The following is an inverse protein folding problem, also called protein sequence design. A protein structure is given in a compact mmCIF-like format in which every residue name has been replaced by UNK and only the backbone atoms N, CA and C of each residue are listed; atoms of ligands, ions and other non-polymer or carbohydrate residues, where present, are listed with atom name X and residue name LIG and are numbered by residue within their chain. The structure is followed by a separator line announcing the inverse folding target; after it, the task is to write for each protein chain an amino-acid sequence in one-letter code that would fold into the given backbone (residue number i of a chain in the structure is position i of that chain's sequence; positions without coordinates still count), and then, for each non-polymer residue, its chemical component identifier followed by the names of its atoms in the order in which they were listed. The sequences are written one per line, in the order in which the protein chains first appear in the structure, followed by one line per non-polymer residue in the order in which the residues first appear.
data_IF_703250440798
#
_entry.id   IF_703250440798
#
_cell.length_a   1.000
_cell.length_b   1.000
_cell.length_c   1.000
_cell.angle_alpha   90.00
_cell.angle_beta   90.00
_cell.angle_gamma   90.00
#
_symmetry.space_group_name_H-M   'P 1'
#
loop_
_entity.id
_entity.type
_entity.pdbx_description
1 polymer ?
#
# COMPACT_ATOMS: atom_id res chain seq x y z
N UNK A 1 6.55 13.27 1.35
CA UNK A 1 6.53 11.74 0.94
C UNK A 1 6.83 10.85 2.15
N UNK A 2 7.12 9.94 1.87
CA UNK A 2 7.03 8.72 2.31
C UNK A 2 8.69 8.36 2.66
N UNK A 3 9.23 8.00 3.35
CA UNK A 3 10.72 7.48 2.85
C UNK A 3 11.12 6.59 1.90
N UNK A 4 12.55 6.71 1.41
CA UNK A 4 12.53 5.76 0.12
C UNK A 4 11.72 5.79 -0.74
N UNK A 5 10.87 6.94 -0.85
CA UNK A 5 10.11 6.36 -2.12
C UNK A 5 9.75 7.25 -3.11
N UNK A 6 10.72 7.94 -3.44
CA UNK A 6 11.41 8.27 -4.77
C UNK A 6 12.84 8.14 -5.05
N UNK A 7 12.90 8.12 -6.23
CA UNK A 7 14.74 8.14 -6.39
C UNK A 7 15.31 9.68 -6.46
N UNK A 8 16.42 10.20 -5.55
CA UNK A 8 16.95 11.12 -5.38
C UNK A 8 17.34 11.93 -6.92
N UNK A 9 17.93 11.29 -7.82
CA UNK A 9 18.31 11.39 -9.30
C UNK A 9 16.62 12.25 -9.57
N UNK A 10 15.69 11.90 -9.45
CA UNK A 10 14.69 12.09 -10.23
C UNK A 10 14.50 13.94 -9.69
N UNK A 11 14.77 13.90 -8.45
CA UNK A 11 14.47 15.51 -7.90
C UNK A 11 15.47 16.19 -8.50
N UNK A 12 16.36 15.69 -9.07
CA UNK A 12 17.89 16.50 -9.26
C UNK A 12 17.76 16.91 -10.63
N UNK A 13 17.16 16.02 -11.67
CA UNK A 13 16.17 15.97 -12.76
C UNK A 13 15.14 16.98 -13.12
N UNK A 14 14.44 16.99 -11.97
CA UNK A 14 13.43 17.65 -12.23
C UNK A 14 13.67 19.55 -11.85
N UNK A 15 14.56 19.14 -11.11
CA UNK A 15 15.23 21.22 -10.75
C UNK A 15 16.32 21.56 -11.69
N UNK A 16 17.14 20.67 -12.13
CA UNK A 16 17.88 20.88 -13.49
C UNK A 16 17.12 21.23 -14.89
N UNK A 17 16.09 20.54 -15.38
CA UNK A 17 14.74 20.43 -16.38
C UNK A 17 13.94 21.87 -16.03
N UNK A 18 13.67 22.35 -14.65
CA UNK A 18 12.86 22.92 -14.35
C UNK A 18 12.98 24.40 -13.81
N UNK A 19 14.64 24.58 -13.10
CA UNK A 19 15.04 25.51 -12.61
C UNK A 19 14.05 25.86 -11.47
N UNK A 20 13.52 25.15 -10.72
CA UNK A 20 12.35 24.75 -9.54
C UNK A 20 12.91 24.27 -8.53
N UNK A 21 13.37 25.02 -7.35
CA UNK A 21 14.04 23.93 -6.08
C UNK A 21 13.07 23.03 -5.04
N UNK A 22 13.47 21.97 -4.80
CA UNK A 22 12.73 21.26 -4.34
C UNK A 22 13.30 20.62 -2.87
N UNK A 23 12.52 21.36 -1.86
CA UNK A 23 12.37 20.69 -0.35
C UNK A 23 11.71 20.06 -0.25
N UNK A 24 12.38 19.00 -0.18
CA UNK A 24 11.59 17.45 0.14
C UNK A 24 11.97 16.92 1.82
N UNK A 25 10.79 16.70 2.29
CA UNK A 25 10.56 16.20 3.65
C UNK A 25 9.56 14.98 3.44
N UNK A 26 9.99 13.76 4.68
CA UNK A 26 9.49 12.55 4.30
C UNK A 26 8.64 12.32 5.62
N UNK A 27 7.51 11.76 5.94
CA UNK A 27 6.82 11.54 6.92
C UNK A 27 6.73 9.52 7.00
N UNK A 28 6.54 9.19 8.36
CA UNK A 28 6.49 8.13 8.09
C UNK A 28 4.67 7.63 8.29
N UNK A 29 4.09 8.37 8.90
CA UNK A 29 2.80 7.52 8.84
C UNK A 29 1.77 8.72 8.53
N UNK A 30 0.36 8.75 7.74
CA UNK A 30 -0.66 9.58 7.21
C UNK A 30 -0.90 10.44 8.48
N UNK A 31 -1.06 9.58 9.75
CA UNK A 31 -1.14 10.06 11.20
C UNK A 31 -0.49 10.95 12.05
N UNK A 32 0.80 10.94 10.87
CA UNK A 32 1.92 12.34 11.25
C UNK A 32 1.56 13.38 10.55
N UNK A 33 1.59 13.17 9.09
CA UNK A 33 1.52 14.13 8.24
C UNK A 33 0.08 14.57 8.36
N UNK A 34 -1.12 14.39 8.23
CA UNK A 34 -1.83 14.92 8.38
C UNK A 34 -2.13 16.14 9.39
N UNK A 35 -2.27 16.09 10.53
CA UNK A 35 -1.71 17.42 11.56
C UNK A 35 -1.02 18.56 11.43
N UNK A 36 0.29 18.35 10.78
CA UNK A 36 0.72 18.92 10.47
C UNK A 36 0.50 19.91 9.22
N UNK A 37 0.00 19.10 8.07
CA UNK A 37 -0.74 19.76 7.01
C UNK A 37 -2.06 20.71 7.29
N UNK A 38 -2.76 20.14 8.50
CA UNK A 38 -3.92 21.00 8.89
C UNK A 38 -3.29 22.18 9.66
N UNK A 39 -2.69 22.18 10.21
CA UNK A 39 -1.98 23.02 11.33
C UNK A 39 -1.70 24.22 10.31
N UNK A 40 -1.00 24.08 9.21
CA UNK A 40 -0.21 25.42 7.85
C UNK A 40 0.30 25.73 8.62
N UNK A 41 1.55 25.82 9.50
CA UNK A 41 3.04 26.27 10.20
C UNK A 41 3.69 25.99 9.12
N UNK A 42 3.87 24.53 8.67
CA UNK A 42 4.80 24.03 7.19
C UNK A 42 3.67 24.46 6.22
N UNK A 43 4.28 25.35 5.15
CA UNK A 43 3.54 25.37 3.87
C UNK A 43 3.88 24.37 2.98
N UNK A 44 3.32 23.12 2.87
CA UNK A 44 3.77 22.22 1.75
C UNK A 44 2.98 22.53 0.30
N UNK A 45 3.56 22.59 -0.77
CA UNK A 45 3.16 22.84 -1.89
C UNK A 45 2.64 21.32 -2.70
N UNK A 46 2.67 20.15 -2.09
CA UNK A 46 2.56 18.94 -2.41
C UNK A 46 2.53 17.51 -1.58
N UNK A 47 2.02 16.72 -1.37
CA UNK A 47 1.94 15.48 -1.04
C UNK A 47 1.44 14.36 -1.30
N UNK A 48 2.29 13.14 -0.68
CA UNK A 48 1.95 11.88 -1.12
C UNK A 48 1.59 11.12 0.08
N UNK A 49 0.05 11.20 0.17
CA UNK A 49 -0.57 10.73 0.85
C UNK A 49 -1.51 9.34 0.29
N UNK A 50 -2.08 8.28 1.05
CA UNK A 50 -2.65 7.40 0.92
C UNK A 50 -4.15 7.48 0.85
N UNK A 51 -4.24 6.97 -0.16
CA UNK A 51 -6.26 6.75 -0.71
C UNK A 51 -7.13 7.04 0.82
N UNK A 52 -7.24 7.01 1.64
CA UNK A 52 -8.54 6.87 2.90
C UNK A 52 -7.44 8.38 3.85
N UNK A 53 -6.51 8.73 3.33
CA UNK A 53 -6.14 10.49 3.81
C UNK A 53 -5.94 11.18 2.96
N UNK A 54 -6.26 10.88 1.51
CA UNK A 54 -6.85 11.84 0.63
C UNK A 54 -8.23 12.36 0.89
N UNK A 55 -8.98 11.11 1.28
CA UNK A 55 -10.88 11.26 1.26
C UNK A 55 -10.77 12.30 2.60
N UNK A 56 -10.05 11.50 3.32
CA UNK A 56 -10.33 12.79 4.89
C UNK A 56 -10.09 14.05 4.87
N UNK A 57 -9.07 14.51 3.91
CA UNK A 57 -8.10 15.32 3.39
C UNK A 57 -9.26 16.74 2.48
N UNK A 58 -9.83 15.55 1.65
CA UNK A 58 -11.05 16.04 1.23
C UNK A 58 -12.17 16.85 1.89
N UNK A 59 -13.01 15.67 2.34
CA UNK A 59 -13.81 16.25 3.63
C UNK A 59 -13.53 17.07 4.59
N UNK A 60 -12.53 17.22 4.59
CA UNK A 60 -12.19 18.36 5.77
C UNK A 60 -12.04 19.75 5.05
N UNK A 61 -11.77 19.86 3.43
CA UNK A 61 -11.74 20.80 2.93
C UNK A 61 -10.33 21.26 2.49
N UNK A 62 -9.26 20.33 2.48
CA UNK A 62 -7.69 20.95 2.80
C UNK A 62 -7.06 20.72 1.69
N UNK A 63 -7.72 20.47 0.64
CA UNK A 63 -7.01 19.84 -0.44
C UNK A 63 -7.50 21.16 -1.59
N UNK A 64 -6.77 21.66 -2.34
CA UNK A 64 -7.21 22.54 -4.20
C UNK A 64 -7.60 21.75 -4.79
N UNK A 65 -8.65 21.83 -6.03
CA UNK A 65 -8.77 21.11 -7.08
C UNK A 65 -7.30 21.29 -8.31
N UNK A 66 -7.02 19.93 -8.62
CA UNK A 66 -6.01 20.05 -9.72
C UNK A 66 -6.53 20.71 -10.77
N UNK A 67 -5.44 21.15 -11.83
CA UNK A 67 -5.65 22.20 -13.15
C UNK A 67 -5.10 20.89 -14.03
N UNK A 68 -5.88 20.17 -14.34
CA UNK A 68 -5.23 19.43 -15.31
C UNK A 68 -4.87 19.98 -16.89
N UNK A 69 -4.96 21.02 -17.43
CA UNK A 69 -4.27 21.58 -18.44
C UNK A 69 -2.67 21.69 -17.84
N UNK A 70 -2.33 21.76 -16.27
CA UNK A 70 -0.71 21.84 -16.13
C UNK A 70 0.01 20.77 -15.99
N UNK A 71 -0.95 19.61 -15.96
CA UNK A 71 -0.79 17.84 -15.69
C UNK A 71 -1.13 16.97 -16.78
N UNK A 72 -0.18 17.43 -18.02
CA UNK A 72 -1.30 16.80 -19.11
C UNK A 72 -0.36 15.56 -19.45
N UNK A 73 0.89 14.85 -18.40
CA UNK A 73 1.21 13.48 -18.41
C UNK A 73 0.17 12.49 -17.56
N UNK A 74 -0.83 13.27 -16.76
CA UNK A 74 -1.61 12.46 -16.27
C UNK A 74 -2.36 11.70 -17.58
N UNK A 75 -2.19 11.89 -18.68
CA UNK A 75 -2.83 10.85 -19.45
C UNK A 75 -2.49 9.05 -19.80
N UNK A 76 -0.81 9.50 -19.26
CA UNK A 76 -0.01 7.95 -18.86
C UNK A 76 -0.56 6.94 -17.75
N UNK A 77 -1.48 8.04 -17.27
CA UNK A 77 -2.13 7.09 -15.91
C UNK A 77 -3.29 5.99 -16.40
N UNK A 78 -3.06 5.06 -15.96
CA UNK A 78 -4.20 3.76 -16.68
C UNK A 78 -5.44 3.99 -16.12
N UNK A 79 -6.76 3.85 -17.43
CA UNK A 79 -8.10 4.04 -16.48
C UNK A 79 -8.36 2.94 -15.66
N UNK A 80 -7.76 2.00 -15.33
CA UNK A 80 -8.00 1.10 -13.93
C UNK A 80 -8.15 2.27 -12.84
N UNK A 81 -6.95 3.04 -12.69
CA UNK A 81 -6.41 3.60 -11.43
C UNK A 81 -6.94 4.54 -11.72
N UNK A 82 -7.50 5.31 -12.16
CA UNK A 82 -8.71 6.66 -12.26
C UNK A 82 -9.80 5.90 -11.54
N UNK A 83 -9.93 5.17 -12.50
CA UNK A 83 -11.31 4.19 -11.63
C UNK A 83 -11.19 3.63 -10.36
N UNK A 84 -10.12 3.75 -9.74
CA UNK A 84 -9.54 3.02 -8.67
C UNK A 84 -9.64 4.01 -7.47
N UNK A 85 -9.20 5.26 -7.89
CA UNK A 85 -9.16 6.77 -7.22
C UNK A 85 -10.22 7.45 -7.03
N UNK A 86 -11.31 7.37 -8.19
CA UNK A 86 -13.00 7.29 -7.61
C UNK A 86 -13.50 6.79 -6.29
N UNK A 87 -13.27 5.59 -5.29
CA UNK A 87 -13.47 5.22 -4.29
C UNK A 87 -12.86 6.05 -3.13
N UNK A 88 -11.64 7.36 -3.17
CA UNK A 88 -11.66 8.37 -2.13
C UNK A 88 -11.71 9.82 -2.96
N UNK A 89 -11.72 10.06 -3.92
CA UNK A 89 -11.39 11.11 -4.96
C UNK A 89 -12.72 10.94 -6.16
N UNK A 90 -14.14 11.32 -5.62
CA UNK A 90 -15.11 10.71 -6.77
C UNK A 90 -15.13 11.27 -8.38
N UNK A 91 -14.63 12.33 -8.23
CA UNK A 91 -14.27 13.28 -9.72
C UNK A 91 -13.24 13.42 -9.91
N UNK A 92 -11.98 12.53 -9.31
CA UNK A 92 -10.62 12.28 -9.46
C UNK A 92 -10.10 14.32 -9.47
N UNK A 93 -10.64 14.61 -8.65
CA UNK A 93 -9.99 16.14 -8.86
C UNK A 93 -9.18 16.44 -8.01
N UNK A 94 -8.49 15.58 -6.95
CA UNK A 94 -7.66 16.30 -5.80
C UNK A 94 -6.74 15.95 -6.04
N UNK A 95 -6.34 14.28 -6.52
CA UNK A 95 -5.15 13.40 -6.54
C UNK A 95 -4.97 13.00 -8.03
N UNK A 96 -3.54 12.78 -8.49
CA UNK A 96 -2.79 11.52 -9.54
C UNK A 96 -2.36 10.55 -8.77
N UNK A 97 -2.62 9.59 -9.54
CA UNK A 97 -1.80 8.57 -9.04
C UNK A 97 -0.67 7.74 -9.11
N UNK A 98 0.31 7.30 -8.07
CA UNK A 98 1.80 7.46 -8.29
C UNK A 98 2.54 5.94 -7.90
N UNK A 99 1.53 5.53 -6.60
CA UNK A 99 2.20 4.20 -6.68
C UNK A 99 1.02 3.55 -6.29
N UNK A 100 0.86 2.07 -6.71
CA UNK A 100 -0.32 1.11 -5.56
C UNK A 100 0.27 -0.36 -5.08
N UNK A 101 -0.48 -1.22 -4.90
CA UNK A 101 -0.48 -2.49 -4.40
C UNK A 101 -1.32 -3.00 -3.83
N UNK A 102 -1.06 -4.11 -3.74
CA UNK A 102 -2.28 -5.42 -2.48
C UNK A 102 -1.09 -5.36 -1.60
N UNK A 103 -1.88 -6.11 -0.20
CA UNK A 103 -1.74 -6.95 0.67
C UNK A 103 -1.90 -8.40 0.84
N UNK A 104 -0.91 -9.03 0.75
CA UNK A 104 -0.86 -10.34 0.30
C UNK A 104 -0.25 -11.32 1.72
N UNK A 105 -0.07 -12.81 1.43
CA UNK A 105 0.43 -13.45 2.35
C UNK A 105 2.19 -14.20 1.44
N UNK A 106 3.15 -13.80 2.12
CA UNK A 106 4.42 -14.01 1.76
C UNK A 106 4.27 -15.40 2.55
N UNK A 107 4.93 -16.82 1.76
CA UNK A 107 4.86 -17.87 2.62
C UNK A 107 6.58 -18.54 1.80
N UNK A 108 7.21 -19.46 2.89
CA UNK A 108 8.68 -20.38 2.38
C UNK A 108 7.93 -21.36 2.31
N UNK A 109 8.03 -22.05 1.05
CA UNK A 109 7.85 -23.59 0.35
C UNK A 109 8.19 -24.22 1.05
N UNK A 110 9.40 -24.49 1.42
CA UNK A 110 9.90 -25.44 1.84
C UNK A 110 9.34 -26.00 3.45
N UNK A 111 9.12 -24.59 3.95
CA UNK A 111 8.54 -24.66 5.64
C UNK A 111 7.17 -25.13 5.22
N UNK A 112 6.58 -24.62 5.07
CA UNK A 112 4.68 -25.47 4.48
C UNK A 112 4.89 -27.08 4.51
N UNK A 113 6.01 -27.28 3.54
CA UNK A 113 6.05 -28.87 3.16
C UNK A 113 6.47 -29.35 4.69
N UNK A 114 7.65 -28.66 5.24
CA UNK A 114 7.97 -29.55 6.80
C UNK A 114 7.21 -29.42 7.61
N UNK A 115 6.24 -28.42 7.18
CA UNK A 115 5.33 -28.58 8.70
C UNK A 115 4.22 -29.34 8.12
N UNK A 116 3.95 -29.98 6.70
CA UNK A 116 2.98 -30.58 5.51
C UNK A 116 1.57 -29.97 5.61
N UNK A 117 1.71 -28.94 5.35
CA UNK A 117 0.95 -27.42 5.32
C UNK A 117 0.79 -27.65 3.61
N UNK A 118 -0.12 -27.55 3.01
CA UNK A 118 -0.35 -26.57 1.38
C UNK A 118 0.05 -25.15 1.51
N UNK A 119 0.08 -25.26 0.34
CA UNK A 119 0.31 -23.40 -0.04
C UNK A 119 -0.80 -22.65 -0.14
N UNK A 120 -0.86 -21.56 1.05
CA UNK A 120 -2.01 -21.02 0.46
C UNK A 120 -3.30 -20.14 -0.36
N UNK A 121 -4.33 -20.79 -0.02
CA UNK A 121 -4.89 -19.74 -1.10
C UNK A 121 -6.12 -18.61 -0.14
N UNK A 122 -6.33 -19.11 0.82
CA UNK A 122 -7.62 -18.34 1.52
C UNK A 122 -6.79 -17.47 2.68
N UNK A 123 -7.38 -16.25 3.64
CA UNK A 123 -7.02 -16.21 4.29
C UNK A 123 -7.30 -16.93 6.10
N UNK A 124 -7.76 -17.78 5.59
CA UNK A 124 -7.88 -18.96 6.35
C UNK A 124 -7.09 -19.63 7.24
N UNK A 125 -5.90 -19.96 5.53
CA UNK A 125 -5.27 -20.85 6.03
C UNK A 125 -4.05 -20.05 7.16
N UNK A 126 -4.15 -18.00 7.38
CA UNK A 126 -3.41 -18.47 8.75
C UNK A 126 -3.81 -18.61 9.55
N UNK A 127 -4.89 -19.47 10.00
CA UNK A 127 -5.45 -19.73 11.71
C UNK A 127 -4.79 -21.73 11.83
N UNK A 128 -3.86 -22.20 10.27
CA UNK A 128 -3.83 -23.77 10.87
C UNK A 128 -2.74 -23.54 11.88
N UNK A 129 -3.38 -24.66 12.89
CA UNK A 129 -2.50 -24.68 14.34
C UNK A 129 -1.57 -25.22 14.05
N UNK A 130 -0.47 -26.04 12.86
CA UNK A 130 0.79 -26.52 12.52
C UNK A 130 1.31 -24.63 12.57
N UNK A 131 0.82 -23.98 12.13
CA UNK A 131 1.78 -22.58 11.98
C UNK A 131 2.38 -21.67 13.59
N UNK A 132 2.14 -22.44 14.25
CA UNK A 132 2.53 -21.79 15.57
C UNK A 132 3.25 -21.76 16.01
N UNK A 133 3.46 -20.00 16.13
CA UNK A 133 4.94 -19.40 16.19
C UNK A 133 5.42 -18.83 14.82
N UNK A 134 4.87 -19.38 13.61
CA UNK A 134 5.04 -19.30 12.57
C UNK A 134 5.22 -17.88 11.54
N UNK A 135 3.85 -17.46 12.34
CA UNK A 135 3.29 -16.32 11.88
C UNK A 135 3.62 -14.73 11.58
N UNK A 136 4.06 -14.39 10.72
CA UNK A 136 4.32 -12.68 10.89
C UNK A 136 3.31 -11.42 10.56
N UNK A 137 2.48 -11.08 11.49
CA UNK A 137 1.13 -10.81 11.19
C UNK A 137 1.41 -9.22 10.75
N UNK A 138 0.50 -8.19 10.44
CA UNK A 138 0.50 -7.07 10.00
C UNK A 138 0.28 -6.11 11.69
N UNK A 139 1.06 -5.20 11.76
CA UNK A 139 0.82 -4.10 12.90
C UNK A 139 0.05 -2.89 12.40
N UNK A 140 -0.64 -2.70 11.34
CA UNK A 140 -1.19 -2.00 10.80
C UNK A 140 -3.11 -2.49 11.14
N UNK A 141 -3.18 -1.54 11.74
CA UNK A 141 -4.95 -2.00 11.95
C UNK A 141 -5.67 -2.37 11.32
N UNK A 142 -6.04 -1.59 10.65
CA UNK A 142 -7.08 -2.15 9.31
C UNK A 142 -6.51 -3.07 8.13
N UNK A 143 -5.15 -3.22 8.32
CA UNK A 143 -4.61 -4.44 7.53
C UNK A 143 -5.03 -5.76 8.31
N UNK A 144 -4.78 -5.65 9.34
CA UNK A 144 -5.18 -7.13 10.36
C UNK A 144 -6.60 -7.50 10.55
N UNK A 145 -7.49 -6.33 10.48
CA UNK A 145 -8.74 -6.32 10.72
C UNK A 145 -9.14 -6.81 9.19
N UNK A 146 -8.88 -6.50 8.45
CA UNK A 146 -8.86 -6.48 6.92
C UNK A 146 -9.03 -7.95 6.85
N UNK A 147 -8.18 -9.11 7.28
CA UNK A 147 -7.85 -10.23 6.96
C UNK A 147 -8.87 -11.23 7.35
N UNK A 148 -9.21 -11.23 8.84
CA UNK A 148 -10.65 -11.60 9.46
C UNK A 148 -11.92 -10.73 8.87
N UNK A 149 -12.20 -9.83 8.36
CA UNK A 149 -13.03 -9.43 7.32
C UNK A 149 -13.43 -10.18 6.35
N UNK A 150 -12.39 -9.96 5.53
CA UNK A 150 -12.76 -10.73 4.31
C UNK A 150 -12.72 -12.43 4.65
N UNK A 151 -12.00 -12.88 5.39
CA UNK A 151 -12.08 -14.31 5.80
C UNK A 151 -14.18 -14.61 5.94
N UNK A 152 -14.36 -13.34 6.50
CA UNK A 152 -15.69 -13.66 7.26
C UNK A 152 -16.61 -13.16 5.76
N UNK A 153 -16.20 -12.99 4.38
CA UNK A 153 -16.92 -12.07 3.59
C UNK A 153 -17.45 -10.41 3.93
N UNK A 154 -16.95 -10.14 4.51
CA UNK A 154 -17.57 -8.66 5.14
C UNK A 154 -16.18 -7.73 4.54
N UNK A 155 -17.04 -6.50 3.94
CA UNK A 155 -16.07 -5.36 3.77
C UNK A 155 -15.12 -4.91 4.58
N UNK A 156 -14.30 -4.52 4.22
CA UNK A 156 -12.80 -4.03 4.89
C UNK A 156 -13.35 -2.83 5.27
N UNK A 157 -14.49 -2.17 4.41
CA UNK A 157 -14.63 -0.60 5.36
C UNK A 157 -16.04 -1.15 5.95
N UNK A 158 -16.16 -1.93 6.44
CA UNK A 158 -17.58 -1.67 7.49
C UNK A 158 -17.29 -0.97 8.96
N UNK A 159 -18.42 -0.63 9.63
CA UNK A 159 -18.67 0.33 10.21
C UNK A 159 -19.42 -0.14 11.58
N UNK A 160 -20.08 -1.49 11.29
CA UNK A 160 -20.94 -2.50 12.13
C UNK A 160 -20.25 -3.12 12.95
N UNK A 161 -20.69 -2.79 14.28
CA UNK A 161 -19.62 -3.41 15.75
C UNK A 161 -19.72 -4.89 15.75
N UNK A 162 -21.28 -5.34 15.31
CA UNK A 162 -20.83 -6.60 15.64
C UNK A 162 -20.25 -7.57 14.76
N UNK A 163 -19.76 -6.80 13.42
CA UNK A 163 -18.64 -7.65 12.44
C UNK A 163 -17.45 -7.33 12.87
N UNK A 164 -16.82 -6.38 13.46
CA UNK A 164 -15.47 -5.63 14.11
C UNK A 164 -15.32 -6.69 14.97
N UNK A 165 -16.63 -6.80 16.02
CA UNK A 165 -16.45 -7.77 17.19
C UNK A 165 -16.22 -9.14 16.78
N UNK A 166 -16.26 -9.76 15.48
CA UNK A 166 -15.98 -10.83 15.25
C UNK A 166 -14.52 -11.02 14.58
N UNK A 167 -14.38 -9.80 13.94
CA UNK A 167 -13.22 -9.98 13.45
C UNK A 167 -12.41 -9.75 14.29
N UNK A 168 -12.21 -8.74 15.41
CA UNK A 168 -11.44 -9.07 16.69
C UNK A 168 -10.97 -10.52 17.51
N UNK A 169 -12.38 -11.00 17.75
CA UNK A 169 -12.87 -12.10 18.23
C UNK A 169 -11.71 -13.30 17.35
N UNK A 170 -11.46 -13.51 15.98
CA UNK A 170 -10.69 -14.23 15.33
C UNK A 170 -9.58 -13.85 15.57
N UNK A 171 -9.00 -12.93 15.12
CA UNK A 171 -7.35 -12.49 15.41
C UNK A 171 -7.15 -12.76 17.11
N UNK A 172 -7.86 -12.90 18.22
CA UNK A 172 -7.47 -13.05 19.14
C UNK A 172 -7.32 -14.33 19.50
N UNK A 173 -7.99 -15.29 18.71
CA UNK A 173 -8.03 -16.76 18.85
C UNK A 173 -6.68 -17.10 17.86
N UNK A 174 -6.65 -16.27 16.36
CA UNK A 174 -5.13 -16.79 15.95
C UNK A 174 -3.70 -16.32 16.58
N UNK A 175 -4.24 -15.25 17.74
CA UNK A 175 -2.76 -15.08 18.56
C UNK A 175 -1.81 -16.05 18.91
N UNK A 176 -1.59 -17.43 19.17
CA UNK A 176 -1.26 -18.27 19.46
C UNK A 176 -0.14 -18.83 18.57
N UNK A 177 -0.54 -18.62 17.60
CA UNK A 177 0.06 -18.47 15.85
C UNK A 177 1.06 -17.53 15.52
N UNK A 178 0.93 -16.54 16.03
CA UNK A 178 1.91 -15.26 15.87
C UNK A 178 2.91 -15.06 16.42
N UNK A 179 3.65 -15.07 16.03
CA UNK A 179 5.17 -14.92 16.20
C UNK A 179 5.63 -13.66 16.46
N UNK A 180 4.85 -12.56 15.59
CA UNK A 180 5.38 -10.90 15.71
C UNK A 180 3.95 -10.42 14.93
N UNK A 181 3.63 -8.70 15.98
CA UNK A 181 3.11 -8.23 14.54
C UNK A 181 4.15 -7.26 14.29
N UNK A 182 4.49 -6.77 13.20
CA UNK A 182 5.61 -6.47 12.19
C UNK A 182 4.71 -5.44 11.14
N UNK A 183 5.30 -4.44 10.30
CA UNK A 183 5.05 -4.22 9.39
C UNK A 183 6.15 -4.53 8.39
N UNK A 184 7.57 -3.79 7.94
CA UNK A 184 8.56 -3.74 7.74
C UNK A 184 9.48 -4.85 7.34
N UNK A 185 9.27 -5.57 8.78
CA UNK A 185 10.42 -6.48 9.11
C UNK A 185 9.69 -7.59 8.69
N UNK A 186 8.59 -7.74 8.21
CA UNK A 186 8.42 -8.93 7.62
C UNK A 186 9.25 -9.33 6.76
N UNK A 187 9.52 -8.58 5.59
CA UNK A 187 10.70 -8.87 4.45
C UNK A 187 12.14 -9.66 5.17
N UNK A 188 12.63 -8.88 5.85
CA UNK A 188 14.01 -9.35 6.58
C UNK A 188 13.39 -10.87 7.31
N UNK A 189 12.62 -11.24 8.11
CA UNK A 189 12.47 -12.09 9.17
C UNK A 189 11.99 -13.21 8.24
N UNK A 190 11.37 -13.25 6.95
CA UNK A 190 10.90 -13.97 5.72
C UNK A 190 12.29 -14.54 5.09
N UNK A 191 13.04 -13.69 4.61
CA UNK A 191 14.25 -14.00 4.13
C UNK A 191 15.21 -14.62 4.96
N UNK A 192 15.41 -14.38 6.36
CA UNK A 192 16.11 -15.02 6.92
C UNK A 192 15.75 -16.40 7.29
N UNK A 193 14.47 -16.79 7.03
CA UNK A 193 13.87 -18.40 7.50
C UNK A 193 12.88 -18.10 8.83
N UNK A 194 12.93 -17.21 9.36
CA UNK A 194 11.91 -16.93 10.83
C UNK A 194 10.88 -17.38 11.08
N UNK A 195 10.08 -17.42 9.51
CA UNK A 195 8.49 -17.93 10.17
C UNK A 195 7.87 -18.68 8.24
N UNK A 196 7.20 -19.10 8.87
CA UNK A 196 6.42 -20.45 7.35
C UNK A 196 5.73 -19.18 7.01
N UNK A 197 5.00 -18.17 7.46
CA UNK A 197 4.36 -17.07 6.59
C UNK A 197 4.25 -15.62 6.88
N UNK A 198 4.06 -14.47 6.10
CA UNK A 198 4.02 -13.67 6.58
C UNK A 198 3.15 -12.52 5.91
N UNK A 199 2.10 -11.68 6.25
CA UNK A 199 1.16 -10.63 5.71
C UNK A 199 2.50 -9.49 5.25
N UNK A 200 2.28 -8.85 4.30
CA UNK A 200 3.56 -8.24 4.07
C UNK A 200 2.65 -6.93 2.33
N UNK A 201 2.91 -6.47 1.90
CA UNK A 201 2.77 -5.64 0.63
C UNK A 201 3.64 -5.88 -0.27
N UNK A 202 2.73 -5.97 -1.90
CA UNK A 202 3.51 -6.68 -2.60
C UNK A 202 4.87 -5.96 -3.17
N UNK A 203 4.93 -4.74 -2.94
CA UNK A 203 5.84 -4.12 -3.40
C UNK A 203 7.37 -4.61 -3.03
N UNK A 204 7.43 -5.11 -1.78
CA UNK A 204 8.66 -5.97 -1.12
C UNK A 204 9.07 -7.03 -2.03
N UNK A 205 8.59 -7.51 -2.65
CA UNK A 205 8.74 -8.85 -3.69
C UNK A 205 9.69 -9.00 -4.72
N UNK A 206 9.80 -8.07 -5.19
CA UNK A 206 11.16 -7.85 -5.87
C UNK A 206 12.48 -7.84 -5.45
N UNK A 207 12.34 -6.72 -3.71
CA UNK A 207 13.44 -6.66 -3.09
C UNK A 207 13.93 -8.13 -2.61
N UNK A 208 12.63 -9.00 -2.39
CA UNK A 208 12.66 -10.24 -1.56
C UNK A 208 13.16 -11.35 -2.66
N UNK A 209 13.30 -10.98 -3.95
CA UNK A 209 13.96 -11.78 -4.77
C UNK A 209 14.92 -11.60 -5.45
N UNK A 210 15.54 -10.48 -5.43
CA UNK A 210 16.94 -10.20 -5.07
C UNK A 210 17.57 -11.16 -4.08
N UNK A 211 16.92 -10.62 -2.90
CA UNK A 211 17.93 -10.58 -1.95
C UNK A 211 18.35 -12.26 -1.69
N UNK A 212 16.98 -13.23 -2.11
CA UNK A 212 17.37 -14.68 -1.99
C UNK A 212 18.50 -14.81 -3.33
N UNK A 213 18.73 -14.30 -4.66
CA UNK A 213 19.19 -14.37 -5.31
C UNK A 213 20.89 -14.59 -5.01
N UNK A 214 21.30 -12.88 -4.68
CA UNK A 214 22.25 -12.53 -3.99
C UNK A 214 22.67 -13.32 -2.60
N UNK A 215 22.27 -13.59 -1.83
CA UNK A 215 22.65 -14.88 -0.82
C UNK A 215 22.33 -15.95 -0.76
N UNK A 216 22.13 -16.61 -2.46
CA UNK A 216 21.89 -17.91 -2.89
C UNK A 216 21.57 -19.06 -1.87
N UNK A 217 20.21 -18.34 -1.48
CA UNK A 217 19.03 -19.07 -0.55
C UNK A 217 18.62 -20.25 -1.22
N UNK A 218 18.37 -21.10 -0.55
CA UNK A 218 17.65 -22.60 -1.12
C UNK A 218 16.29 -22.88 -0.94
N UNK A 219 15.95 -21.98 -0.59
CA UNK A 219 13.93 -21.39 -0.15
C UNK A 219 13.69 -21.05 -1.43
N UNK A 220 12.41 -20.82 -1.68
CA UNK A 220 10.97 -20.15 -2.25
C UNK A 220 10.59 -20.00 -1.33
N UNK A 221 10.26 -18.01 -1.37
CA UNK A 221 9.51 -17.18 -1.25
C UNK A 221 8.51 -17.04 -2.67
N UNK A 222 7.41 -16.73 -1.64
CA UNK A 222 6.10 -16.78 -3.08
C UNK A 222 5.21 -16.04 -2.35
N UNK A 223 4.26 -15.25 -3.05
CA UNK A 223 3.34 -14.25 -2.53
C UNK A 223 2.04 -14.63 -3.19
N UNK A 224 1.18 -14.44 -2.29
CA UNK A 224 -0.32 -14.63 -2.91
C UNK A 224 -1.49 -13.40 -2.43
N UNK A 225 -2.28 -13.15 -2.91
CA UNK A 225 -3.61 -12.39 -2.81
C UNK A 225 -4.29 -13.70 -2.43
N UNK A 226 -5.31 -13.70 -1.58
CA UNK A 226 -5.60 -15.14 -1.20
C UNK A 226 -7.47 -14.49 -2.15
N UNK A 227 -8.45 -15.39 -2.10
CA UNK A 227 -9.58 -15.78 -3.70
C UNK A 227 -10.73 -14.69 -2.48
N UNK A 228 -11.08 -14.35 -1.13
CA UNK A 228 -11.67 -13.35 -0.87
C UNK A 228 -11.22 -11.99 -1.20
N UNK A 229 -10.34 -11.70 -1.39
CA UNK A 229 -9.96 -10.37 -1.95
C UNK A 229 -9.19 -9.78 -0.69
N UNK A 230 -8.41 -8.52 -0.76
CA UNK A 230 -7.40 -7.55 -0.12
C UNK A 230 -7.78 -6.55 -0.11
N UNK A 231 -6.68 -5.49 0.63
CA UNK A 231 -6.94 -4.51 0.57
C UNK A 231 -6.12 -3.96 -0.36
N UNK A 232 -7.15 -3.08 -1.49
CA UNK A 232 -5.82 -2.03 -2.72
C UNK A 232 -5.32 -0.89 -2.40
N UNK A 233 -4.66 -0.69 -1.75
CA UNK A 233 -4.07 1.07 -1.65
C UNK A 233 -3.04 1.57 -3.20
N UNK A 234 -3.49 3.07 -2.69
CA UNK A 234 -3.21 3.62 -4.16
C UNK A 234 -2.67 4.66 -3.57
N UNK A 235 -1.17 5.51 -3.26
CA UNK A 235 -1.20 6.48 -3.09
C UNK A 235 -0.88 7.79 -4.12
N UNK A 236 -1.32 9.04 -3.90
CA UNK A 236 -1.12 9.51 -4.98
C UNK A 236 -0.65 10.79 -4.33
N UNK A 237 -0.52 12.39 -5.38
CA UNK A 237 0.18 13.02 -5.39
C UNK A 237 -1.13 14.41 -4.88
N UNK A 238 -1.00 15.15 -4.27
CA UNK A 238 -2.00 16.13 -3.76
C UNK A 238 -1.72 17.20 -3.58
N UNK A 239 -2.05 18.27 -4.07
CA UNK A 239 -1.79 20.12 -3.34
C UNK A 239 -2.72 20.33 -2.41
N UNK A 240 -2.19 20.67 -0.89
CA UNK A 240 -2.70 21.14 -0.03
C UNK A 240 -3.45 22.75 -0.53
N UNK A 241 -4.66 23.08 -0.23
CA UNK A 241 -5.31 24.11 -0.27
C UNK A 241 -4.52 25.41 0.21
N UNK A 242 -3.37 25.30 1.14
CA UNK A 242 -2.89 26.61 1.38
C UNK A 242 -1.52 26.97 0.64
N UNK A 243 -1.17 25.87 -0.06
CA UNK A 243 -0.20 25.82 -0.89
C UNK A 243 0.33 26.90 -1.57
N UNK A 244 1.58 27.51 -1.06
CA UNK A 244 1.94 28.64 -2.33
C UNK A 244 2.52 28.51 -3.36
N UNK A 245 2.69 27.62 -3.88
CA UNK A 245 2.75 27.38 -5.05
C UNK A 245 2.37 25.95 -5.91
N UNK A 246 1.12 26.43 -6.15
CA UNK A 246 0.02 25.26 -6.43
C UNK A 246 0.60 24.75 -8.12
N UNK A 247 0.80 26.01 -9.01
CA UNK A 247 1.62 25.77 -9.93
C UNK A 247 2.83 25.05 -10.30
N UNK A 248 3.89 25.13 -9.74
CA UNK A 248 4.75 24.62 -10.01
C UNK A 248 4.88 23.01 -8.94
N UNK A 249 4.29 23.36 -8.05
CA UNK A 249 3.57 21.45 -7.39
C UNK A 249 2.66 20.96 -8.87
N UNK A 250 2.25 21.19 -9.59
CA UNK A 250 1.48 20.83 -10.72
C UNK A 250 2.57 20.47 -12.02
N UNK A 251 3.28 21.01 -12.17
CA UNK A 251 4.59 20.43 -12.68
C UNK A 251 5.40 19.56 -12.40
N UNK A 252 5.57 19.97 -10.49
CA UNK A 252 6.05 18.17 -10.50
C UNK A 252 5.29 17.52 -10.68
N UNK A 253 3.97 17.30 -10.42
CA UNK A 253 3.26 16.08 -10.59
C UNK A 253 3.37 15.72 -12.05
N UNK A 254 2.90 16.83 -12.88
CA UNK A 254 2.97 16.27 -14.71
C UNK A 254 4.50 15.74 -14.77
N UNK A 255 5.89 16.22 -14.21
CA UNK A 255 6.95 15.57 -14.69
C UNK A 255 7.11 14.13 -14.01
N UNK A 256 6.46 13.93 -12.86
CA UNK A 256 6.40 12.36 -12.19
C UNK A 256 5.75 11.31 -13.04
N UNK A 257 4.24 11.88 -13.85
CA UNK A 257 4.16 10.99 -14.88
C UNK A 257 4.37 10.98 -16.08
N UNK A 258 5.55 11.74 -16.22
CA UNK A 258 6.32 11.20 -17.59
C UNK A 258 6.70 9.45 -17.60
N UNK A 259 7.00 8.96 -18.78
CA UNK A 259 7.79 7.39 -18.86
C UNK A 259 8.21 7.19 -18.22
N UNK A 260 9.55 8.02 -18.65
CA UNK A 260 10.81 7.85 -18.41
C UNK A 260 11.23 8.05 -16.73
N UNK A 261 10.55 9.00 -15.99
CA UNK A 261 10.60 9.83 -14.94
C UNK A 261 9.76 8.22 -14.24
N UNK A 262 8.65 8.18 -14.68
CA UNK A 262 7.79 6.65 -13.67
C UNK A 262 8.50 5.22 -13.70
N UNK A 263 8.80 4.67 -14.65
CA UNK A 263 10.30 4.00 -15.01
C UNK A 263 10.99 3.95 -13.96
N UNK A 264 11.96 5.07 -13.52
CA UNK A 264 13.18 5.19 -13.26
C UNK A 264 12.78 5.52 -11.67
N UNK A 265 11.50 5.89 -11.29
CA UNK A 265 11.23 5.40 -9.82
C UNK A 265 10.18 4.63 -9.61
N UNK A 266 10.19 3.58 -10.32
CA UNK A 266 9.07 2.39 -10.34
C UNK A 266 10.41 1.34 -9.87
N UNK A 267 11.75 1.47 -10.69
CA UNK A 267 13.06 0.87 -10.50
C UNK A 267 13.37 0.95 -9.23
N UNK A 268 13.43 2.29 -8.56
CA UNK A 268 13.78 2.29 -7.31
C UNK A 268 13.28 1.89 -5.82
N UNK A 269 11.38 2.36 -6.21
CA UNK A 269 10.74 2.10 -5.20
C UNK A 269 10.02 0.72 -5.59
N UNK A 270 9.97 0.22 -6.09
CA UNK A 270 9.90 -1.15 -6.31
C UNK A 270 8.49 -1.76 -6.44
N UNK A 271 7.60 -0.78 -5.97
CA UNK A 271 6.26 -0.54 -5.34
C UNK A 271 5.49 -0.50 -6.93
N UNK A 272 4.49 -1.11 -7.43
CA UNK A 272 3.43 -1.02 -8.72
C UNK A 272 3.20 0.27 -9.09
N UNK A 273 3.41 0.53 -10.34
CA UNK A 273 3.35 1.90 -10.91
C UNK A 273 1.61 2.13 -11.59
N UNK A 274 1.55 2.89 -11.62
CA UNK A 274 -0.29 3.04 -11.99
C UNK A 274 0.02 3.59 -13.59
N UNK A 275 1.32 4.19 -14.14
CA UNK A 275 1.75 4.93 -15.01
C UNK A 275 1.87 3.82 -16.41
N UNK A 276 1.22 3.59 -17.43
CA UNK A 276 0.93 2.64 -18.48
C UNK A 276 2.90 2.91 -19.08
N UNK A 277 2.75 4.31 -19.53
CA UNK A 277 4.05 4.36 -20.48
C UNK A 277 5.05 3.49 -19.31
N UNK A 278 5.36 3.81 -18.37
CA UNK A 278 6.15 2.41 -17.58
C UNK A 278 6.54 1.60 -17.59
N UNK A 279 5.49 0.97 -17.48
CA UNK A 279 5.01 -0.28 -17.50
C UNK A 279 5.33 -0.61 -18.65
N UNK A 280 5.18 -0.36 -20.26
CA UNK A 280 5.73 -0.41 -21.53
C UNK A 280 6.76 -0.60 -21.53
N UNK A 281 7.81 0.53 -20.52
CA UNK A 281 9.21 0.02 -20.78
C UNK A 281 9.82 -0.40 -19.84
N UNK A 282 9.41 -1.22 -19.01
CA UNK A 282 9.83 -1.96 -17.88
C UNK A 282 10.10 -3.57 -18.78
N UNK A 283 10.45 -4.41 -18.69
CA UNK A 283 11.16 -5.71 -19.35
C UNK A 283 10.10 -7.27 -18.87
N UNK A 284 9.81 -7.78 -19.74
CA UNK A 284 9.15 -8.94 -19.98
C UNK A 284 8.84 -9.93 -17.94
N UNK A 285 9.69 -9.72 -17.73
CA UNK A 285 9.64 -9.97 -16.54
C UNK A 285 8.90 -9.56 -15.62
N UNK A 286 9.49 -8.20 -15.20
CA UNK A 286 8.83 -7.71 -14.41
C UNK A 286 7.19 -7.28 -15.06
N UNK A 287 6.75 -7.25 -16.39
CA UNK A 287 5.19 -7.16 -17.05
C UNK A 287 4.71 -8.38 -16.34
N UNK A 288 4.98 -9.44 -16.25
CA UNK A 288 4.66 -10.76 -15.88
C UNK A 288 4.78 -11.55 -14.52
N UNK A 289 4.45 -10.22 -13.15
CA UNK A 289 4.95 -10.66 -12.26
C UNK A 289 3.56 -10.47 -11.35
N UNK A 290 2.88 -11.24 -10.90
CA UNK A 290 1.86 -11.56 -10.83
C UNK A 290 1.51 -10.84 -8.99
N UNK A 291 2.75 -10.63 -8.58
CA UNK A 291 2.62 -9.98 -7.15
C UNK A 291 2.59 -8.70 -7.58
N UNK A 292 3.23 -8.10 -8.42
CA UNK A 292 3.00 -6.55 -8.86
C UNK A 292 2.00 -6.16 -9.76
N UNK A 293 1.90 -7.00 -10.98
CA UNK A 293 0.83 -6.63 -12.08
C UNK A 293 -0.06 -7.67 -11.75
N UNK A 294 -0.82 -8.24 -10.86
CA UNK A 294 -2.05 -8.95 -10.77
C UNK A 294 -3.25 -9.05 -11.82
N UNK A 295 -3.92 -10.31 -12.67
CA UNK A 295 -4.95 -10.01 -13.18
C UNK A 295 -5.69 -9.54 -12.43
N UNK A 296 -6.28 -8.25 -12.94
CA UNK A 296 -7.27 -7.60 -12.67
C UNK A 296 -9.14 -8.37 -12.36
N UNK A 297 -8.88 -9.08 -13.36
CA UNK A 297 -9.98 -9.89 -13.53
C UNK A 297 -10.30 -11.12 -12.87
N UNK A 298 -8.91 -11.48 -12.11
CA UNK A 298 -9.50 -12.21 -11.31
C UNK A 298 -10.28 -12.47 -10.15
N UNK A 299 -10.82 -13.59 -9.20
CA UNK A 299 -11.42 -13.66 -8.23
C UNK A 299 -11.33 -12.49 -7.10
N UNK A 300 -9.64 -13.01 -6.59
CA UNK A 300 -8.94 -11.94 -5.44
C UNK A 300 -9.14 -10.74 -5.99
N UNK A 301 -8.56 -10.34 -7.25
CA UNK A 301 -8.91 -8.88 -7.09
C UNK A 301 -10.43 -8.09 -7.24
N UNK A 302 -11.44 -9.30 -7.72
CA UNK A 302 -12.56 -8.32 -7.50
C UNK A 302 -13.36 -8.37 -6.72
N UNK A 303 -12.82 -9.34 -5.59
CA UNK A 303 -13.18 -9.11 -4.50
C UNK A 303 -12.57 -7.77 -3.27
N UNK A 304 -11.21 -7.20 -3.84
CA UNK A 304 -10.71 -6.57 -2.89
C UNK A 304 -11.35 -5.06 -3.05
N UNK A 305 -10.62 -4.69 -2.33
CA UNK A 305 -11.54 -3.08 -1.74
C UNK A 305 -10.50 -1.92 -1.24
N UNK A 306 -10.53 -0.73 -2.11
CA UNK A 306 -10.02 0.54 -1.57
C UNK A 306 -10.29 0.76 -0.06
N UNK A 307 -9.01 0.99 1.01
CA UNK A 307 -9.26 1.39 2.23
C UNK A 307 -10.08 2.66 2.20
N UNK A 308 -11.03 2.99 2.88
CA UNK A 308 -11.66 4.21 3.15
C UNK A 308 -11.99 5.13 4.46
N UNK A 309 -11.56 6.33 5.00
CA UNK A 309 -12.12 6.98 5.83
C UNK A 309 -13.65 6.50 6.32
N UNK A 310 -13.46 6.17 7.56
CA UNK A 310 -14.71 5.54 8.14
C UNK A 310 -15.24 6.69 9.26
N UNK A 311 -14.77 8.01 9.41
CA UNK A 311 -14.97 8.38 10.64
C UNK A 311 -14.38 8.12 11.92
N UNK A 312 -13.82 9.25 12.73
CA UNK A 312 -13.14 9.19 13.72
C UNK A 312 -13.86 8.21 14.93
N UNK A 313 -15.21 7.95 14.92
CA UNK A 313 -15.96 7.20 15.91
C UNK A 313 -15.70 5.75 15.55
N UNK A 314 -15.55 4.97 14.48
CA UNK A 314 -15.19 4.38 14.00
C UNK A 314 -13.68 3.45 14.25
N UNK A 315 -12.99 4.55 13.49
CA UNK A 315 -11.45 4.44 14.01
C UNK A 315 -11.22 4.26 15.84
N UNK A 316 -11.59 5.14 16.34
CA UNK A 316 -11.57 4.87 17.70
C UNK A 316 -12.24 3.15 18.35
N UNK A 317 -13.21 2.64 17.24
CA UNK A 317 -13.34 1.53 17.71
C UNK A 317 -12.33 0.96 17.54
N UNK A 318 -11.82 0.40 16.35
CA UNK A 318 -10.47 -0.19 15.24
C UNK A 318 -9.59 -0.17 16.72
N UNK A 319 -9.44 0.93 17.47
CA UNK A 319 -7.77 1.36 18.01
C UNK A 319 -8.52 0.56 19.22
N UNK A 320 -9.53 0.82 19.91
CA UNK A 320 -9.81 -0.06 21.03
C UNK A 320 -9.69 -1.51 21.00
N UNK A 321 -10.75 -2.35 20.08
CA UNK A 321 -10.70 -3.19 19.68
C UNK A 321 -8.86 -4.40 19.39
N UNK A 322 -8.36 -3.54 18.68
CA UNK A 322 -6.77 -3.67 18.24
C UNK A 322 -6.04 -4.06 19.99
N UNK A 323 -6.46 -2.97 20.33
CA UNK A 323 -5.40 -3.20 21.87
C UNK A 323 -6.16 -4.32 22.72
N UNK A 324 -7.21 -4.64 22.86
CA UNK A 324 -8.10 -5.97 22.81
C UNK A 324 -7.13 -7.40 22.09
N UNK A 325 -6.79 -6.96 21.36
CA UNK A 325 -5.82 -7.92 20.76
C UNK A 325 -4.64 -8.29 20.83
N UNK A 326 -4.27 -7.27 20.95
CA UNK A 326 -2.50 -7.11 21.34
C UNK A 326 -2.61 -7.51 22.79
N UNK A 327 -3.34 -7.47 24.01
CA UNK A 327 -3.42 -7.31 25.43
C UNK A 327 -3.20 -8.95 25.58
N UNK A 328 -3.59 -9.48 25.20
CA UNK A 328 -3.59 -11.17 25.16
C UNK A 328 -2.43 -11.98 25.05
#
# INVERSE_FOLDING_TARGET
NWGEYIDEDVITQFEDETGISVVYDVFETNEEMYPVVEAGGVKYDVVCPSDYMIQRMIDNNMLAELDYDNIPNADQIGDAYWKMSQGFDPDNKYSVPYCWGTVGILYNKQMLEQLGIPEPTSWADLWDPRLADEILMQNSIRDAFMIALKQKGYSLNTSNPDELAEARDMLIEQKPLVQAYVIDQVRDKMINGEAAEGVIYSGEMLYIQEQIEELGLDYDLEYVVPEEGTTLWIDSWVVPKNAENKEAAEKWINFLCRPDIAKKNFDYITYSTPNTGAYELSDEELQNNEALFPDMDSPAMKNSEILRYLGDDTDNIYNEMWKEVKAQ
#
